data_IF_561870497313
#
_entry.id   IF_561870497313
#
_cell.length_a   1.000
_cell.length_b   1.000
_cell.length_c   1.000
_cell.angle_alpha   90.00
_cell.angle_beta   90.00
_cell.angle_gamma   90.00
#
_symmetry.space_group_name_H-M   'P 1'
#
loop_
_entity.id
_entity.type
_entity.pdbx_description
1 polymer ?
#
# COMPACT_ATOMS: atom_id res chain seq x y z
N UNK A 1 -6.60 2.25 -19.67
CA UNK A 1 -5.48 1.45 -19.64
C UNK A 1 -5.81 -0.20 -20.31
N UNK A 2 -4.93 -1.26 -21.20
CA UNK A 2 -6.13 -2.38 -21.44
C UNK A 2 -5.42 -3.19 -20.84
N UNK A 3 -6.38 -4.53 -20.50
CA UNK A 3 -5.99 -5.10 -19.26
C UNK A 3 -5.30 -5.96 -19.19
N UNK A 4 -4.23 -6.28 -20.46
CA UNK A 4 -2.86 -7.36 -20.50
C UNK A 4 -2.07 -6.45 -19.79
N UNK A 5 -1.65 -5.12 -20.22
CA UNK A 5 -0.98 -4.44 -19.94
C UNK A 5 -0.95 -4.32 -18.43
N UNK A 6 -2.07 -3.83 -17.28
CA UNK A 6 -2.16 -3.90 -16.17
C UNK A 6 -1.86 -5.16 -15.39
N UNK A 7 -2.21 -6.28 -16.18
CA UNK A 7 -1.73 -7.17 -15.25
C UNK A 7 -0.59 -7.94 -15.49
N UNK A 8 -0.11 -7.27 -16.37
CA UNK A 8 1.90 -7.35 -16.49
C UNK A 8 2.25 -6.84 -15.81
N UNK A 9 2.10 -5.14 -15.74
CA UNK A 9 2.72 -4.49 -14.31
C UNK A 9 2.77 -5.03 -13.15
N UNK A 10 1.16 -5.40 -12.85
CA UNK A 10 0.92 -6.17 -11.62
C UNK A 10 1.99 -7.02 -11.50
N UNK A 11 2.22 -8.16 -11.99
CA UNK A 11 3.03 -8.84 -11.96
C UNK A 11 4.49 -8.58 -11.42
N UNK A 12 4.77 -8.09 -12.17
CA UNK A 12 6.26 -7.21 -12.17
C UNK A 12 6.29 -6.36 -10.91
N UNK A 13 5.27 -5.89 -10.24
CA UNK A 13 5.26 -5.06 -8.83
C UNK A 13 4.86 -6.24 -8.08
N UNK A 14 4.59 -7.50 -8.13
CA UNK A 14 4.11 -8.88 -7.60
C UNK A 14 5.76 -9.74 -7.21
N UNK A 15 6.96 -9.50 -7.96
CA UNK A 15 7.80 -9.96 -8.59
C UNK A 15 8.62 -9.30 -7.28
N UNK A 16 8.84 -7.78 -7.15
CA UNK A 16 8.93 -6.69 -6.72
C UNK A 16 9.36 -6.95 -5.11
N UNK A 17 7.79 -6.84 -5.11
CA UNK A 17 7.43 -6.96 -4.13
C UNK A 17 7.60 -7.83 -2.51
N UNK A 18 7.33 -9.51 -3.68
CA UNK A 18 8.47 -10.58 -3.07
C UNK A 18 9.60 -10.56 -2.30
N UNK A 19 10.53 -9.81 -3.38
CA UNK A 19 12.19 -9.81 -3.04
C UNK A 19 12.42 -8.61 -2.36
N UNK A 20 11.89 -8.05 -2.43
CA UNK A 20 12.10 -6.18 -1.86
C UNK A 20 11.88 -6.28 -0.26
N UNK A 21 12.31 -5.42 0.54
CA UNK A 21 12.58 -5.25 2.26
C UNK A 21 12.37 -4.11 1.98
N UNK A 22 10.66 -3.15 2.45
CA UNK A 22 10.85 -1.87 2.04
C UNK A 22 11.12 -1.78 3.94
N UNK A 23 12.07 -0.76 3.63
CA UNK A 23 12.12 0.34 5.01
C UNK A 23 10.99 0.62 5.33
N UNK A 24 10.52 0.74 7.11
CA UNK A 24 9.21 1.27 7.34
C UNK A 24 9.54 2.51 7.82
N UNK A 25 8.57 3.68 7.74
CA UNK A 25 9.14 4.89 8.19
C UNK A 25 8.92 4.76 9.63
N UNK A 26 9.95 5.37 10.31
CA UNK A 26 9.81 5.77 11.78
C UNK A 26 8.61 6.11 12.08
N UNK A 27 8.50 6.02 13.43
CA UNK A 27 6.92 5.63 14.16
C UNK A 27 6.18 5.41 13.58
N UNK A 28 6.25 3.69 12.71
CA UNK A 28 5.08 3.02 12.02
C UNK A 28 4.09 3.01 12.57
N UNK A 29 4.07 3.11 13.70
CA UNK A 29 2.51 2.51 14.89
C UNK A 29 1.74 3.50 15.01
N UNK A 30 2.57 5.40 14.85
CA UNK A 30 1.75 6.50 14.35
C UNK A 30 1.19 7.14 13.39
N UNK A 31 1.53 6.12 12.27
CA UNK A 31 1.35 7.02 11.02
C UNK A 31 0.28 6.07 10.35
N UNK A 32 -0.69 6.99 9.83
CA UNK A 32 -1.69 6.42 8.94
C UNK A 32 -1.34 6.29 7.33
N UNK A 33 -1.91 5.20 6.67
CA UNK A 33 -1.24 4.42 5.21
C UNK A 33 -1.79 4.69 4.85
N UNK A 34 -2.22 4.58 3.12
CA UNK A 34 -3.08 4.91 2.52
C UNK A 34 -2.31 4.38 0.63
N UNK A 35 -3.45 3.45 0.19
CA UNK A 35 -2.37 2.83 -0.68
C UNK A 35 -3.70 2.72 -1.76
N UNK A 36 -2.90 2.72 -3.10
CA UNK A 36 -4.00 2.31 -4.23
C UNK A 36 -3.38 1.41 -4.96
N UNK A 37 -4.55 -0.01 -5.46
CA UNK A 37 -4.34 -0.80 -6.18
C UNK A 37 -4.79 -0.81 -7.98
N UNK A 38 -4.20 -2.27 -8.35
CA UNK A 38 -4.33 -2.24 -9.36
C UNK A 38 -5.73 -2.89 -9.96
N UNK A 39 -6.75 -2.31 -9.49
CA UNK A 39 -7.98 -2.69 -9.90
C UNK A 39 -8.40 -2.64 -11.47
N UNK A 40 -9.88 -3.37 -11.39
CA UNK A 40 -10.72 -3.18 -12.65
C UNK A 40 -10.47 -1.98 -13.47
N UNK A 41 -10.61 -0.77 -12.77
CA UNK A 41 -10.74 0.62 -13.67
C UNK A 41 -9.64 1.20 -13.65
N UNK A 42 -8.07 0.75 -13.05
CA UNK A 42 -6.94 1.56 -12.67
C UNK A 42 -6.37 1.48 -14.11
N UNK A 43 -6.14 2.66 -14.49
CA UNK A 43 -5.73 3.90 -14.09
C UNK A 43 -7.54 5.11 -14.28
N UNK A 44 -7.64 4.40 -14.73
CA UNK A 44 -9.02 5.96 -15.45
C UNK A 44 -9.73 6.00 -14.34
N UNK A 45 -9.85 5.12 -13.19
CA UNK A 45 -10.86 5.15 -11.72
C UNK A 45 -9.41 4.94 -10.82
N UNK A 46 -9.43 5.75 -10.21
CA UNK A 46 -8.43 5.98 -8.82
C UNK A 46 -8.91 6.19 -7.43
N UNK A 47 -9.09 4.69 -6.65
CA UNK A 47 -9.32 4.34 -5.57
C UNK A 47 -8.20 4.25 -4.66
N UNK A 48 -8.13 5.06 -3.52
CA UNK A 48 -7.22 5.42 -2.10
C UNK A 48 -8.16 4.39 -1.18
N UNK A 49 -7.57 3.38 -0.65
CA UNK A 49 -7.77 2.50 0.58
C UNK A 49 -6.41 3.09 1.36
N UNK A 50 -7.42 4.22 2.81
CA UNK A 50 -7.00 5.21 3.95
C UNK A 50 -7.28 4.02 5.28
N UNK A 51 -7.46 4.80 6.04
CA UNK A 51 -7.14 4.78 8.00
C UNK A 51 -6.72 3.39 7.54
N UNK A 52 -5.13 2.97 7.50
CA UNK A 52 -5.10 1.78 7.52
C UNK A 52 -3.96 2.47 8.73
N UNK A 53 -3.78 1.62 9.70
CA UNK A 53 -2.48 1.29 10.98
C UNK A 53 -1.63 0.01 10.55
N UNK A 54 -0.40 -0.14 11.12
CA UNK A 54 0.37 -1.03 11.44
C UNK A 54 1.07 -1.22 12.68
N UNK A 55 0.89 -2.26 13.52
CA UNK A 55 1.31 -2.43 14.53
C UNK A 55 2.96 -2.04 14.65
N UNK A 56 3.36 -3.00 13.81
CA UNK A 56 4.89 -3.18 13.54
C UNK A 56 5.35 -3.05 11.58
N UNK A 57 6.65 -2.83 11.86
CA UNK A 57 7.13 -2.64 10.22
C UNK A 57 7.05 -4.28 9.21
N UNK A 58 7.04 -5.08 10.08
CA UNK A 58 6.69 -6.63 9.14
C UNK A 58 5.39 -6.87 9.20
N UNK A 59 4.73 -6.47 9.61
CA UNK A 59 3.07 -6.42 9.52
C UNK A 59 2.68 -5.59 8.23
N UNK A 60 3.57 -4.03 7.85
CA UNK A 60 3.01 -3.59 7.24
C UNK A 60 4.31 -4.10 5.88
N UNK A 61 4.94 -4.78 5.88
CA UNK A 61 5.88 -5.59 4.92
C UNK A 61 5.12 -6.33 4.01
N UNK A 62 4.41 -7.35 5.26
CA UNK A 62 3.64 -8.57 5.11
C UNK A 62 2.17 -8.10 3.92
N UNK A 63 2.22 -6.52 4.54
CA UNK A 63 0.77 -6.31 3.63
C UNK A 63 1.12 -5.55 2.33
N UNK A 64 2.14 -5.19 2.16
CA UNK A 64 2.48 -4.83 1.04
C UNK A 64 3.12 -6.15 -0.01
N UNK A 65 3.93 -7.12 0.19
CA UNK A 65 4.00 -8.17 -0.23
C UNK A 65 2.29 -9.07 -0.85
N UNK A 66 2.04 -9.04 0.28
CA UNK A 66 0.05 -9.56 0.23
C UNK A 66 -0.89 -9.19 -0.99
N UNK A 67 -1.05 -8.18 -0.92
CA UNK A 67 -1.62 -7.02 -1.52
C UNK A 67 -1.03 -6.27 -3.08
N UNK A 68 -0.16 -5.97 -3.14
CA UNK A 68 1.17 -5.46 -4.34
C UNK A 68 0.30 -4.20 -4.73
N UNK A 69 0.44 -3.08 -4.14
CA UNK A 69 -0.16 -1.79 -4.46
C UNK A 69 0.64 -1.18 -5.97
N UNK A 70 -0.23 -0.71 -6.07
CA UNK A 70 0.10 0.10 -7.15
C UNK A 70 0.75 1.66 -6.96
N UNK A 71 0.46 2.66 -5.83
CA UNK A 71 1.00 3.52 -4.92
C UNK A 71 1.01 3.31 -3.31
N UNK A 72 2.07 3.19 -2.58
CA UNK A 72 1.94 3.60 -1.28
C UNK A 72 2.13 4.94 -0.86
N UNK A 73 1.78 5.46 0.43
CA UNK A 73 1.74 6.18 0.59
C UNK A 73 1.78 6.46 2.34
N UNK A 74 2.57 7.08 2.99
CA UNK A 74 1.96 7.08 4.79
C UNK A 74 2.31 8.93 5.10
N UNK A 75 1.31 9.17 6.07
CA UNK A 75 0.93 10.59 7.06
C UNK A 75 2.04 11.21 7.03
N UNK A 76 2.36 12.36 6.83
CA UNK A 76 3.32 13.01 7.64
C UNK A 76 3.47 13.59 9.33
N UNK A 77 2.02 13.37 9.74
CA UNK A 77 1.22 13.74 10.44
C UNK A 77 1.74 12.31 11.52
N UNK A 78 1.32 12.43 12.78
CA UNK A 78 1.28 11.27 14.06
C UNK A 78 0.09 10.96 14.68
N UNK A 79 -0.67 10.27 14.75
CA UNK A 79 -2.11 9.74 15.14
C UNK A 79 -1.70 9.01 16.63
N UNK A 80 -2.25 8.90 17.54
CA UNK A 80 -2.47 8.04 18.53
C UNK A 80 -3.52 6.95 17.95
N UNK A 81 -3.87 6.78 17.25
CA UNK A 81 -4.83 5.94 16.61
C UNK A 81 -4.85 5.86 15.07
N UNK A 82 -4.39 5.90 14.40
CA UNK A 82 -4.08 5.86 12.79
C UNK A 82 -5.63 5.45 12.05
N UNK A 83 -5.90 4.23 12.41
CA UNK A 83 -7.11 3.31 11.81
C UNK A 83 -8.39 3.77 12.31
N UNK A 84 -8.50 5.08 12.68
CA UNK A 84 -9.63 5.49 13.14
C UNK A 84 -10.45 5.71 11.99
N UNK A 85 -11.73 5.18 12.62
CA UNK A 85 -13.60 5.35 11.41
C UNK A 85 -13.34 6.70 11.15
N UNK A 86 -13.92 7.18 10.33
CA UNK A 86 -14.21 8.75 9.82
C UNK A 86 -15.67 8.46 10.07
#
# INVERSE_FOLDING_TARGET
MRPATRIFIKQRFTDYYDKARISPPSSVKEREFGFIFFDDRYPDDIRMRRHIGFSSGDEMQEYVKSLVPAHAYYSTAYYRTPQAPT
#
